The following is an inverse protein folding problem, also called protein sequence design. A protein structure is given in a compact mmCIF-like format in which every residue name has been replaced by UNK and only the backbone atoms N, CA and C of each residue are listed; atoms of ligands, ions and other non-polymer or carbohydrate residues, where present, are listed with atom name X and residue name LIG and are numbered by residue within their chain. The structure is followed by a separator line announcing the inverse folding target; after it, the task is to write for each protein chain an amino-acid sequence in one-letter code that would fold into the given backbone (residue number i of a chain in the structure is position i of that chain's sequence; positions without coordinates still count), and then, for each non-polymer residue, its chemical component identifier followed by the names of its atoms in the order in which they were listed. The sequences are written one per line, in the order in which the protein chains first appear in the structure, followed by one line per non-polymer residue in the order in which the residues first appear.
data_IF_332943615673
#
_entry.id   IF_332943615673
#
_cell.length_a   1.000
_cell.length_b   1.000
_cell.length_c   1.000
_cell.angle_alpha   90.00
_cell.angle_beta   90.00
_cell.angle_gamma   90.00
#
_symmetry.space_group_name_H-M   'P 1'
#
loop_
_entity.id
_entity.type
_entity.pdbx_description
1 polymer ?
#
# COMPACT_ATOMS: atom_id res chain seq x y z
N UNK A 1 4.01 0.90 -11.29
CA UNK A 1 3.46 2.35 -10.60
C UNK A 1 2.23 2.09 -9.92
N UNK A 2 1.30 0.74 -9.45
CA UNK A 2 0.17 0.87 -8.94
C UNK A 2 0.00 -0.16 -8.19
N UNK A 3 0.27 -1.53 -7.97
CA UNK A 3 -0.18 -2.75 -7.74
C UNK A 3 0.08 -2.22 -5.69
N UNK A 4 1.23 -1.66 -5.55
CA UNK A 4 1.32 -1.91 -3.76
C UNK A 4 0.15 -0.64 -3.27
N UNK A 5 -0.31 0.34 -3.89
CA UNK A 5 -1.20 1.42 -3.31
C UNK A 5 -2.70 0.49 -3.06
N UNK A 6 -3.16 -0.14 -4.49
CA UNK A 6 -4.39 -1.11 -4.71
C UNK A 6 -4.88 -2.71 -3.36
N UNK A 7 -3.29 -2.90 -3.22
CA UNK A 7 -3.18 -3.87 -2.08
C UNK A 7 -3.43 -3.35 -0.94
N UNK A 8 -2.42 -2.39 -0.54
CA UNK A 8 -2.77 -1.79 0.83
C UNK A 8 -4.45 -1.29 1.19
N UNK A 9 -5.04 -0.77 0.68
CA UNK A 9 -6.49 -0.26 0.47
C UNK A 9 -7.35 -1.61 0.84
N UNK A 10 -6.69 -2.74 0.21
CA UNK A 10 -8.11 -3.72 0.15
C UNK A 10 -7.72 -4.67 1.66
N UNK A 11 -6.31 -4.60 2.25
CA UNK A 11 -5.74 -4.75 3.97
C UNK A 11 -6.43 -3.94 4.62
N UNK A 12 -6.85 -2.64 4.27
CA UNK A 12 -7.31 -1.56 5.59
C UNK A 12 -9.03 -1.70 5.20
N UNK A 13 -9.60 -2.41 5.11
CA UNK A 13 -11.13 -2.75 4.52
C UNK A 13 -11.54 -3.37 6.13
N UNK A 14 -10.48 -4.35 7.04
CA UNK A 14 -10.47 -4.94 7.79
C UNK A 14 -11.29 -6.73 7.47
N UNK A 15 -11.37 -6.95 5.92
CA UNK A 15 -11.82 -8.40 5.69
C UNK A 15 -10.64 -8.78 6.34
N UNK A 16 -10.35 -10.05 7.02
CA UNK A 16 -9.88 -11.01 7.45
C UNK A 16 -9.49 -12.62 6.06
N UNK A 17 -10.05 -12.45 5.21
CA UNK A 17 -10.01 -13.31 4.29
C UNK A 17 -9.83 -12.98 2.82
N UNK A 18 -8.50 -12.43 2.11
CA UNK A 18 -8.96 -11.45 0.94
C UNK A 18 -8.69 -12.76 0.16
N UNK A 19 -9.31 -12.86 -1.58
CA UNK A 19 -9.86 -14.05 -2.25
C UNK A 19 -8.67 -13.06 -3.58
N UNK A 20 -7.99 -13.49 -4.28
CA UNK A 20 -7.66 -12.50 -5.32
C UNK A 20 -7.71 -13.26 -6.51
N UNK A 21 -8.88 -13.20 -7.72
CA UNK A 21 -9.20 -13.77 -8.77
C UNK A 21 -8.51 -13.38 -9.82
N UNK A 22 -7.50 -14.48 -10.85
CA UNK A 22 -7.01 -14.00 -12.00
C UNK A 22 -7.54 -14.78 -12.91
N UNK A 23 -8.88 -14.23 -14.12
CA UNK A 23 -9.32 -14.71 -14.72
C UNK A 23 -8.57 -14.74 -16.09
N UNK A 24 -8.70 -15.71 -17.05
CA UNK A 24 -7.40 -15.94 -18.41
C UNK A 24 -6.23 -16.82 -17.85
N UNK A 25 -6.25 -16.85 -19.35
CA UNK A 25 -4.36 -18.07 -19.61
C UNK A 25 -3.75 -16.70 -19.55
N UNK A 26 -2.42 -16.61 -17.70
CA UNK A 26 -1.21 -16.13 -18.01
C UNK A 26 -0.65 -16.39 -19.53
N UNK A 27 -0.57 -17.31 -19.80
CA UNK A 27 0.66 -17.52 -21.01
C UNK A 27 0.80 -17.39 -22.45
N UNK A 28 -1.07 -16.75 -22.37
CA UNK A 28 -1.56 -15.90 -23.69
C UNK A 28 -1.30 -14.31 -23.77
N UNK A 29 -1.03 -13.69 -22.24
CA UNK A 29 -0.50 -12.45 -22.20
C UNK A 29 0.65 -11.91 -22.43
N UNK A 30 1.18 -10.74 -23.26
CA UNK A 30 2.12 -10.35 -23.28
C UNK A 30 2.64 -9.44 -21.93
N UNK A 31 3.67 -10.43 -21.07
CA UNK A 31 4.32 -10.26 -19.56
C UNK A 31 3.69 -10.93 -18.69
N UNK A 32 3.16 -12.54 -19.02
CA UNK A 32 2.95 -13.69 -18.60
C UNK A 32 4.08 -13.68 -17.14
N UNK A 33 5.19 -13.60 -17.38
CA UNK A 33 5.97 -13.65 -16.37
C UNK A 33 6.03 -12.88 -15.63
N UNK A 34 5.58 -11.11 -15.58
CA UNK A 34 5.70 -10.27 -14.76
C UNK A 34 3.85 -10.64 -13.63
N UNK A 35 3.23 -10.74 -14.75
CA UNK A 35 1.83 -11.79 -14.43
C UNK A 35 1.99 -12.65 -12.82
N UNK A 36 2.73 -13.24 -13.95
CA UNK A 36 3.32 -14.84 -12.53
C UNK A 36 3.73 -14.55 -11.08
N UNK A 37 4.47 -13.52 -11.13
CA UNK A 37 5.48 -12.66 -9.83
C UNK A 37 4.61 -12.34 -9.41
N UNK A 38 4.08 -11.31 -9.72
CA UNK A 38 3.22 -10.74 -8.93
C UNK A 38 1.92 -11.03 -8.40
N UNK A 39 1.49 -12.65 -9.10
CA UNK A 39 0.65 -12.96 -8.43
C UNK A 39 0.99 -14.35 -7.19
N UNK A 40 2.58 -14.64 -7.44
CA UNK A 40 3.31 -15.10 -6.02
C UNK A 40 3.49 -14.46 -5.50
N UNK A 41 3.75 -13.02 -5.80
CA UNK A 41 3.82 -11.98 -4.33
C UNK A 41 2.86 -11.33 -3.38
N UNK A 42 1.40 -11.22 -4.35
CA UNK A 42 0.50 -11.24 -3.60
C UNK A 42 -0.01 -12.75 -3.05
N UNK A 43 0.05 -13.89 -3.56
CA UNK A 43 0.15 -15.42 -2.43
C UNK A 43 1.33 -15.29 -1.24
N UNK A 44 2.01 -14.86 -1.70
CA UNK A 44 3.29 -15.65 -0.77
C UNK A 44 3.66 -14.28 0.63
N UNK A 45 3.63 -12.77 0.12
CA UNK A 45 3.71 -11.91 0.97
C UNK A 45 2.92 -11.21 1.60
N UNK A 46 2.05 -11.37 0.80
CA UNK A 46 0.46 -10.80 1.24
C UNK A 46 -0.56 -11.10 1.67
N UNK A 47 -0.10 -12.75 2.01
CA UNK A 47 -1.34 -14.33 2.33
C UNK A 47 -2.76 -13.71 1.66
N UNK A 48 -2.73 -13.52 0.36
CA UNK A 48 -4.06 -13.59 -0.17
C UNK A 48 -3.89 -15.16 -0.89
N UNK A 49 -5.43 -15.47 -0.72
CA UNK A 49 -5.90 -16.54 -1.53
C UNK A 49 -6.01 -16.55 -2.97
N UNK A 50 -5.26 -16.82 -3.81
CA UNK A 50 -5.06 -16.54 -5.03
C UNK A 50 -5.84 -17.29 -5.92
N UNK A 51 -6.60 -17.06 -6.43
CA UNK A 51 -7.26 -18.16 -7.19
C UNK A 51 -6.96 -17.96 -8.92
N UNK A 52 -7.13 -18.76 -9.38
CA UNK A 52 -6.38 -18.81 -11.51
C UNK A 52 -7.97 -19.55 -11.78
N UNK A 53 -8.47 -18.66 -12.50
CA UNK A 53 -9.72 -19.19 -13.43
C UNK A 53 -9.43 -18.90 -15.00
N UNK A 54 -9.70 -19.98 -16.19
CA UNK A 54 -8.99 -19.61 -17.39
C UNK A 54 -10.28 -19.22 -18.75
N UNK A 55 -11.20 -18.75 -17.68
CA UNK A 55 -12.39 -18.31 -18.99
C UNK A 55 -13.33 -17.38 -17.91
N UNK A 56 -14.38 -16.55 -18.20
CA UNK A 56 -15.24 -16.25 -17.36
C UNK A 56 -16.35 -17.79 -17.25
N UNK A 57 -16.60 -18.15 -17.88
CA UNK A 57 -17.40 -19.72 -17.25
C UNK A 57 -16.90 -20.11 -16.25
N UNK A 58 -15.14 -20.43 -16.10
CA UNK A 58 -14.84 -21.05 -14.83
C UNK A 58 -14.99 -20.20 -13.71
N UNK A 59 -14.71 -18.45 -13.91
CA UNK A 59 -14.83 -17.41 -12.96
C UNK A 59 -16.44 -17.73 -12.72
N UNK A 60 -17.54 -17.75 -13.26
CA UNK A 60 -18.78 -17.86 -12.80
C UNK A 60 -19.29 -19.06 -11.93
N UNK A 61 -18.67 -20.09 -12.13
CA UNK A 61 -18.32 -21.35 -11.87
C UNK A 61 -18.25 -21.79 -10.08
N UNK A 62 -16.74 -20.88 -10.39
CA UNK A 62 -15.94 -20.76 -8.84
C UNK A 62 -16.95 -19.82 -7.97
N UNK A 63 -17.53 -19.00 -8.63
CA UNK A 63 -17.85 -17.67 -7.19
C UNK A 63 -19.48 -18.50 -7.01
N UNK A 64 -20.31 -19.16 -8.40
CA UNK A 64 -21.35 -19.99 -7.76
C UNK A 64 -20.55 -21.29 -6.42
N UNK A 65 -20.09 -21.91 -6.45
CA UNK A 65 -19.44 -22.51 -5.20
C UNK A 65 -19.28 -22.29 -4.57
N UNK A 66 -18.31 -20.78 -4.32
CA UNK A 66 -18.12 -20.48 -3.48
C UNK A 66 -19.19 -19.56 -2.55
N UNK A 67 -20.37 -19.08 -3.44
CA UNK A 67 -21.58 -18.88 -2.64
C UNK A 67 -22.46 -20.25 -1.73
N UNK A 68 -22.26 -20.78 -2.60
CA UNK A 68 -22.92 -22.06 -1.84
C UNK A 68 -22.26 -22.68 -0.19
N UNK A 69 -20.38 -22.37 -0.71
CA UNK A 69 -20.17 -22.80 0.56
C UNK A 69 -19.99 -21.96 1.63
N UNK A 70 -20.25 -20.84 1.40
CA UNK A 70 -19.89 -19.53 2.87
C UNK A 70 -20.94 -20.06 3.54
N UNK A 71 -22.34 -20.34 3.04
CA UNK A 71 -23.58 -20.79 4.01
C UNK A 71 -23.11 -22.10 4.95
N UNK A 72 -22.80 -22.67 3.89
CA UNK A 72 -22.36 -24.06 5.09
C UNK A 72 -21.26 -23.83 6.15
N UNK A 73 -20.09 -23.39 5.76
CA UNK A 73 -19.21 -22.87 6.50
C UNK A 73 -19.77 -22.18 7.85
N UNK A 74 -20.38 -21.20 7.01
CA UNK A 74 -21.49 -20.68 8.87
C UNK A 74 -22.28 -21.74 10.08
N UNK A 75 -22.71 -22.70 9.01
CA UNK A 75 -23.60 -23.86 9.69
C UNK A 75 -22.60 -24.62 10.79
N UNK A 76 -21.38 -24.96 10.16
CA UNK A 76 -20.40 -25.88 11.14
C UNK A 76 -19.95 -24.82 12.08
N UNK A 77 -19.56 -23.53 11.81
CA UNK A 77 -18.96 -22.82 12.99
C UNK A 77 -20.32 -22.44 14.16
N UNK A 78 -21.38 -22.64 14.11
CA UNK A 78 -22.42 -22.14 14.76
C UNK A 78 -22.65 -23.89 15.87
N UNK A 79 -21.98 -24.65 15.05
CA UNK A 79 -21.91 -26.29 16.19
C UNK A 79 -21.33 -26.54 16.94
N UNK A 80 -20.17 -25.58 16.76
CA UNK A 80 -18.72 -25.80 17.82
C UNK A 80 -18.60 -24.70 18.48
N UNK A 81 -18.60 -25.46 20.11
CA UNK A 81 -18.79 -24.57 21.16
C UNK A 81 -17.12 -23.87 21.38
N UNK A 82 -16.18 -24.24 20.91
CA UNK A 82 -14.66 -23.42 20.85
C UNK A 82 -14.61 -23.17 19.94
N UNK A 83 -15.48 -22.37 18.59
CA UNK A 83 -15.57 -21.28 17.67
C UNK A 83 -15.67 -20.00 18.05
N UNK A 84 -15.99 -19.73 19.12
CA UNK A 84 -16.33 -18.10 19.60
C UNK A 84 -15.24 -17.17 19.71
N UNK A 85 -13.95 -17.93 19.39
CA UNK A 85 -13.07 -17.21 19.06
C UNK A 85 -13.13 -15.99 17.43
N UNK A 86 -13.62 -16.53 16.39
CA UNK A 86 -13.97 -16.29 14.87
C UNK A 86 -14.62 -14.59 15.37
N UNK A 87 -14.06 -13.39 15.36
CA UNK A 87 -14.19 -12.06 15.56
C UNK A 87 -15.73 -12.32 14.97
N UNK A 88 -16.33 -11.16 15.35
CA UNK A 88 -17.92 -11.09 14.54
C UNK A 88 -17.76 -9.92 13.40
N UNK A 89 -18.74 -10.90 12.22
CA UNK A 89 -18.23 -10.14 10.81
C UNK A 89 -19.26 -8.55 11.26
N UNK A 90 -18.48 -7.42 10.82
CA UNK A 90 -19.06 -5.85 11.13
C UNK A 90 -20.29 -6.27 10.03
N UNK A 91 -20.48 -5.35 10.98
CA UNK A 91 -22.71 -5.21 9.92
C UNK A 91 -21.64 -4.23 8.30
N UNK A 92 -22.41 -4.32 7.13
CA UNK A 92 -22.35 -4.22 5.66
C UNK A 92 -22.16 -2.67 5.66
N UNK A 93 -23.08 -1.81 6.41
CA UNK A 93 -22.84 -0.13 6.53
C UNK A 93 -21.72 0.50 7.49
N UNK A 94 -21.55 -0.71 8.23
CA UNK A 94 -19.76 -0.52 8.83
C UNK A 94 -18.57 -0.68 7.75
N UNK A 95 -18.67 -1.86 7.32
CA UNK A 95 -17.57 -1.82 6.41
C UNK A 95 -17.41 -1.25 5.46
N UNK A 96 -18.53 -0.84 4.68
CA UNK A 96 -19.11 0.30 3.76
C UNK A 96 -18.01 1.58 4.15
N UNK A 97 -18.21 1.62 5.30
CA UNK A 97 -17.88 4.00 5.77
C UNK A 97 -16.10 3.02 6.21
N UNK A 98 -15.84 1.53 6.55
CA UNK A 98 -14.26 1.58 7.06
C UNK A 98 -13.58 1.46 5.49
N UNK A 99 -14.07 1.05 4.39
CA UNK A 99 -13.81 0.96 3.18
C UNK A 99 -13.30 2.95 2.41
N UNK A 100 -14.46 3.26 2.63
CA UNK A 100 -14.49 5.28 2.76
C UNK A 100 -13.12 5.65 3.45
N UNK A 101 -13.21 5.75 4.77
CA UNK A 101 -12.55 5.65 5.74
C UNK A 101 -10.90 5.39 5.03
N UNK A 102 -11.18 4.61 4.31
CA UNK A 102 -9.69 3.70 4.22
C UNK A 102 -9.09 4.25 2.20
N UNK A 103 -9.88 5.04 1.91
CA UNK A 103 -9.88 4.99 0.74
C UNK A 103 -9.43 7.01 0.75
N UNK A 104 -9.63 7.27 2.38
CA UNK A 104 -9.13 8.83 2.52
C UNK A 104 -7.89 8.52 2.36
N UNK A 105 -6.66 9.38 1.38
CA UNK A 105 -5.96 9.90 1.20
C UNK A 105 -5.13 11.16 2.56
N UNK A 106 -4.54 10.88 3.81
CA UNK A 106 -3.72 11.48 4.75
C UNK A 106 -2.93 12.74 3.71
N UNK A 107 -2.75 13.58 4.50
CA UNK A 107 -1.96 14.74 3.43
C UNK A 107 -0.49 14.11 3.72
N UNK A 108 0.12 13.25 4.70
CA UNK A 108 1.26 12.86 5.22
C UNK A 108 1.59 11.98 4.10
N UNK A 109 0.59 10.48 3.82
CA UNK A 109 0.59 9.70 2.97
C UNK A 109 0.58 10.08 1.49
N UNK A 110 -0.15 11.32 0.99
CA UNK A 110 0.01 11.76 -0.55
C UNK A 110 1.61 12.20 -0.28
N UNK A 111 2.03 12.84 0.45
CA UNK A 111 3.61 13.19 1.08
C UNK A 111 4.28 12.35 0.48
N UNK A 112 4.26 11.21 1.07
CA UNK A 112 5.12 10.21 1.00
C UNK A 112 4.88 9.40 -0.24
N UNK A 113 3.40 9.29 -1.12
CA UNK A 113 3.64 9.17 -2.22
C UNK A 113 4.45 10.16 -3.45
N UNK A 114 4.35 10.89 -2.91
CA UNK A 114 5.07 12.17 -3.73
C UNK A 114 6.75 11.61 -3.75
N UNK A 115 6.97 11.46 -2.33
CA UNK A 115 8.31 11.13 -1.89
C UNK A 115 9.16 9.77 -2.69
N UNK A 116 7.79 9.07 -3.03
CA UNK A 116 8.38 7.51 -3.45
C UNK A 116 8.76 7.91 -4.80
N UNK A 117 7.03 8.12 -5.36
CA UNK A 117 6.57 8.38 -6.89
C UNK A 117 8.10 8.99 -8.18
N UNK A 118 8.11 10.29 -7.55
CA UNK A 118 8.82 11.17 -8.05
C UNK A 118 9.93 11.12 -7.97
N UNK A 119 10.24 10.27 -6.41
CA UNK A 119 11.84 10.62 -6.20
C UNK A 119 12.66 9.56 -6.39
N UNK A 120 12.13 8.55 -6.38
CA UNK A 120 12.65 6.86 -6.98
C UNK A 120 13.39 6.94 -8.64
N UNK A 121 12.74 7.49 -9.29
CA UNK A 121 13.27 7.69 -10.96
C UNK A 121 14.62 8.65 -10.89
N UNK A 122 14.54 9.77 -10.10
CA UNK A 122 15.33 11.38 -10.14
C UNK A 122 16.85 11.28 -9.05
N UNK A 123 16.16 10.63 -7.60
CA UNK A 123 16.82 11.15 -6.09
C UNK A 123 17.31 9.78 -5.47
N UNK A 124 17.15 9.10 -5.99
CA UNK A 124 17.50 7.50 -4.65
C UNK A 124 16.82 7.70 -3.64
N UNK A 125 15.42 8.39 -3.48
CA UNK A 125 14.98 7.81 -2.21
C UNK A 125 14.57 6.64 -2.34
N UNK A 126 14.79 5.77 -1.35
CA UNK A 126 14.65 4.49 -0.80
C UNK A 126 13.33 4.56 0.32
N UNK A 127 12.32 4.03 0.56
CA UNK A 127 11.12 3.42 1.39
C UNK A 127 11.68 3.80 2.71
N UNK A 128 12.91 3.69 3.01
CA UNK A 128 13.19 4.29 4.59
C UNK A 128 13.81 5.48 4.78
N UNK A 129 13.96 6.28 3.80
CA UNK A 129 14.28 7.31 3.63
C UNK A 129 13.37 8.46 3.43
N UNK A 130 12.43 8.09 2.91
CA UNK A 130 10.91 8.73 2.86
C UNK A 130 10.12 8.70 4.50
N UNK A 131 10.54 7.13 4.60
CA UNK A 131 9.73 7.53 6.31
C UNK A 131 10.72 8.03 7.48
N UNK A 132 11.62 8.31 7.47
CA UNK A 132 12.62 8.98 7.83
C UNK A 132 12.63 10.61 7.76
N UNK A 133 12.22 10.97 7.03
CA UNK A 133 11.82 12.36 6.70
C UNK A 133 10.24 12.44 6.76
N UNK A 134 9.56 11.58 6.51
CA UNK A 134 7.98 12.12 7.43
C UNK A 134 7.67 12.15 8.98
N UNK A 135 8.63 11.17 9.93
CA UNK A 135 8.94 11.69 11.17
C UNK A 135 9.26 12.74 11.50
N UNK A 136 10.34 13.73 10.70
CA UNK A 136 10.81 15.07 10.95
C UNK A 136 9.86 15.77 10.28
N UNK A 137 9.38 15.81 9.67
CA UNK A 137 8.09 16.63 8.40
C UNK A 137 7.33 16.14 7.97
N UNK A 138 6.04 16.31 8.65
CA UNK A 138 4.72 15.26 8.60
C UNK A 138 3.99 15.64 7.05
N UNK A 139 4.34 16.98 6.73
CA UNK A 139 3.90 17.42 5.48
C UNK A 139 4.78 18.23 4.77
N UNK A 140 4.66 18.81 3.09
CA UNK A 140 5.58 19.15 2.89
C UNK A 140 5.49 21.06 3.16
N UNK A 141 4.29 21.42 3.43
CA UNK A 141 4.49 22.46 4.11
C UNK A 141 5.09 22.38 5.32
N UNK A 142 5.78 21.50 5.78
CA UNK A 142 6.53 22.62 7.18
C UNK A 142 7.85 21.39 6.41
N UNK A 143 7.94 21.19 5.81
CA UNK A 143 9.19 21.08 5.38
C UNK A 143 10.00 22.21 4.71
N UNK A 144 8.89 22.92 3.74
CA UNK A 144 8.74 24.01 3.22
C UNK A 144 9.28 25.36 4.03
N UNK A 145 8.40 25.08 5.03
CA UNK A 145 9.14 25.82 6.20
C UNK A 145 10.19 26.01 6.80
N UNK A 146 10.73 24.32 7.26
CA UNK A 146 11.68 24.95 7.45
C UNK A 146 13.08 25.03 6.16
N UNK A 147 12.81 24.69 5.09
CA UNK A 147 13.96 25.47 4.46
C UNK A 147 13.91 27.11 4.24
N UNK A 148 12.83 27.60 4.37
CA UNK A 148 12.14 29.09 4.77
C UNK A 148 12.93 29.86 5.78
N UNK A 149 13.28 28.72 6.96
CA UNK A 149 13.04 29.03 7.80
C UNK A 149 15.37 29.45 8.08
N UNK A 150 15.48 28.95 7.17
CA UNK A 150 16.97 28.69 6.01
C UNK A 150 17.54 29.53 5.11
N UNK A 151 16.82 30.41 4.71
CA UNK A 151 16.49 30.84 3.39
C UNK A 151 18.29 31.46 2.73
N UNK A 152 18.86 32.04 3.81
CA UNK A 152 20.04 32.75 3.52
C UNK A 152 21.14 31.38 3.98
N UNK A 153 21.00 29.98 4.36
CA UNK A 153 22.46 28.98 4.35
C UNK A 153 21.74 28.02 3.21
N UNK A 154 22.04 28.22 2.13
CA UNK A 154 21.94 26.82 1.09
C UNK A 154 22.50 25.67 1.71
N UNK A 155 24.11 25.46 2.62
CA UNK A 155 24.45 24.31 2.94
C UNK A 155 23.87 23.81 4.03
N UNK A 156 23.02 24.58 5.02
CA UNK A 156 22.16 24.18 5.85
C UNK A 156 21.09 23.72 5.43
N UNK A 157 20.39 24.34 4.61
CA UNK A 157 19.36 23.65 3.73
C UNK A 157 19.49 22.16 3.39
N UNK A 158 21.21 22.42 2.49
CA UNK A 158 21.08 20.72 2.18
C UNK A 158 21.74 19.68 2.89
N UNK A 159 21.78 20.02 3.72
CA UNK A 159 22.12 19.35 5.22
C UNK A 159 21.01 19.25 5.94
N UNK A 160 20.18 20.01 5.96
CA UNK A 160 18.85 19.91 6.94
C UNK A 160 18.33 18.64 7.66
N UNK A 161 18.27 17.30 6.37
CA UNK A 161 17.61 16.21 6.51
C UNK A 161 18.34 15.47 7.58
N UNK A 162 19.67 15.93 6.70
CA UNK A 162 21.02 14.81 7.96
C UNK A 162 20.78 14.32 9.32
N UNK A 163 21.01 16.46 9.77
CA UNK A 163 21.12 16.43 10.82
C UNK A 163 20.05 16.02 11.98
N UNK A 164 18.23 16.08 11.20
CA UNK A 164 17.44 15.53 11.64
C UNK A 164 17.29 14.65 12.02
N UNK A 165 17.23 13.96 10.97
CA UNK A 165 16.93 12.39 11.32
C UNK A 165 18.47 11.65 11.50
N UNK A 166 19.40 12.06 12.45
CA UNK A 166 20.45 11.67 13.00
C UNK A 166 20.95 10.79 12.04
N UNK A 167 20.92 11.17 10.81
CA UNK A 167 21.95 10.55 9.67
C UNK A 167 21.19 9.09 8.94
N UNK A 168 19.99 8.74 9.54
CA UNK A 168 19.35 8.22 8.69
C UNK A 168 18.81 8.47 7.19
N UNK A 169 18.80 9.52 6.38
CA UNK A 169 18.83 10.55 5.21
C UNK A 169 20.47 10.52 5.03
N UNK A 170 20.89 10.37 3.81
CA UNK A 170 22.25 10.24 3.10
C UNK A 170 22.20 11.80 2.60
N UNK A 171 23.54 12.03 3.12
CA UNK A 171 23.68 14.04 2.38
C UNK A 171 23.27 14.04 1.01
N UNK A 172 23.67 12.81 0.12
CA UNK A 172 23.36 12.56 -1.52
C UNK A 172 21.46 13.30 -1.08
N UNK A 173 20.65 12.49 -0.69
CA UNK A 173 19.55 12.54 -0.58
C UNK A 173 18.75 13.64 0.15
N UNK A 174 19.35 14.41 0.78
CA UNK A 174 19.08 15.32 1.91
C UNK A 174 19.36 16.87 0.54
N UNK A 175 20.89 16.86 -0.34
CA UNK A 175 20.68 18.14 -1.05
C UNK A 175 19.85 17.70 -2.13
N UNK A 176 19.55 16.35 -2.78
CA UNK A 176 18.40 15.99 -3.84
C UNK A 176 16.68 16.55 -3.81
N UNK A 177 16.79 16.40 -2.67
CA UNK A 177 15.40 16.61 -1.91
C UNK A 177 15.13 17.72 -2.01
N UNK A 178 16.44 18.70 -1.46
CA UNK A 178 16.13 20.23 -1.12
C UNK A 178 16.03 20.90 -2.84
N UNK A 179 16.80 20.28 -3.86
CA UNK A 179 16.44 20.78 -4.97
C UNK A 179 15.22 20.63 -5.45
N UNK A 180 15.14 19.56 -5.18
CA UNK A 180 13.38 19.28 -5.83
C UNK A 180 12.29 20.55 -5.04
N UNK A 181 12.09 20.46 -3.76
CA UNK A 181 11.06 21.34 -2.91
C UNK A 181 11.14 22.43 -3.00
N UNK A 182 12.98 22.92 -3.17
CA UNK A 182 12.51 24.64 -2.95
C UNK A 182 13.77 25.29 -3.64
N UNK A 183 14.63 24.42 -4.72
CA UNK A 183 15.27 25.14 -5.49
C UNK A 183 15.01 24.99 -6.89
N UNK A 184 13.51 24.98 -6.91
CA UNK A 184 12.89 25.16 -8.89
C UNK A 184 13.12 26.12 -9.05
#
# INVERSE_FOLDING_TARGET
MSSSLYLCFIQRTGIKKIMYLVEGDPNACEGADSIKTACFTTEILEEFDVQRTTSLVDTIHRYGLLTLAVPDHYKLISSDEKCKTAGVCPKYNRFIKNCEDADKLTVGEAFDIQLMQLGLAVVQVTEDVAMAVLECYPTLCSLAHAYAALDEDTLAQETLLVKKSEGAVSAVASKNIFHFVWAG
#
